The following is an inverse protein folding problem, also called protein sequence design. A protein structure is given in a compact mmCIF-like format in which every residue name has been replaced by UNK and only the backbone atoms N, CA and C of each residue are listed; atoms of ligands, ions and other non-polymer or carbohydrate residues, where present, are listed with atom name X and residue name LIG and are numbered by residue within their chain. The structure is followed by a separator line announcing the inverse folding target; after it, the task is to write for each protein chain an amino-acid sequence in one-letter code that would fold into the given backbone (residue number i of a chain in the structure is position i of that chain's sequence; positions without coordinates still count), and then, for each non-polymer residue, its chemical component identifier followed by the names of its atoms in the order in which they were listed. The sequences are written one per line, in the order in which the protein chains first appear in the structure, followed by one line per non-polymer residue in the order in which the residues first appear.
data_IF_819996098090
#
_entry.id   IF_819996098090
#
_cell.length_a   1.000
_cell.length_b   1.000
_cell.length_c   1.000
_cell.angle_alpha   90.00
_cell.angle_beta   90.00
_cell.angle_gamma   90.00
#
_symmetry.space_group_name_H-M   'P 1'
#
loop_
_entity.id
_entity.type
_entity.pdbx_description
1 polymer ?
#
# COMPACT_ATOMS: atom_id res chain seq x y z
N UNK A 1 -9.60 -6.14 25.86
CA UNK A 1 -8.58 -7.34 26.32
C UNK A 1 -7.49 -6.31 26.28
N UNK A 2 -6.58 -6.60 27.02
CA UNK A 2 -5.49 -5.89 26.89
C UNK A 2 -4.38 -6.72 25.79
N UNK A 3 -3.77 -5.22 25.24
CA UNK A 3 -2.69 -5.54 24.33
C UNK A 3 -1.49 -6.51 24.54
N UNK A 4 -1.10 -6.36 25.85
CA UNK A 4 -0.25 -6.89 26.65
C UNK A 4 -0.14 -8.65 26.23
N UNK A 5 -1.25 -8.93 26.73
CA UNK A 5 -1.99 -10.42 26.40
C UNK A 5 -2.51 -10.88 25.38
N UNK A 6 -2.58 -9.79 24.29
CA UNK A 6 -3.18 -10.06 22.86
C UNK A 6 -1.34 -10.28 22.16
N UNK A 7 -0.33 -9.61 22.96
CA UNK A 7 1.06 -9.57 21.85
C UNK A 7 1.69 -10.62 22.68
N UNK A 8 1.16 -11.72 23.60
CA UNK A 8 1.83 -12.75 24.56
C UNK A 8 1.53 -13.72 23.65
N UNK A 9 0.57 -13.35 23.71
CA UNK A 9 -0.34 -14.86 22.95
C UNK A 9 0.13 -14.93 21.45
N UNK A 10 0.10 -13.84 20.66
CA UNK A 10 0.80 -14.32 19.21
C UNK A 10 2.39 -14.57 19.36
N UNK A 11 2.67 -13.96 20.41
CA UNK A 11 4.46 -14.72 20.22
C UNK A 11 4.52 -15.54 20.80
N UNK A 12 3.75 -16.39 21.56
CA UNK A 12 3.58 -18.13 22.12
C UNK A 12 2.64 -19.09 20.86
N UNK A 13 2.15 -18.51 20.13
CA UNK A 13 1.95 -19.15 19.40
C UNK A 13 1.57 -18.70 17.63
N UNK A 14 2.54 -18.12 17.22
CA UNK A 14 2.52 -17.37 15.47
C UNK A 14 1.71 -18.54 14.65
N UNK A 15 1.85 -19.86 14.86
CA UNK A 15 1.44 -20.38 13.74
C UNK A 15 -0.44 -20.32 13.57
N UNK A 16 -0.77 -19.94 14.58
CA UNK A 16 -2.48 -19.45 15.01
C UNK A 16 -2.95 -17.72 14.60
N UNK A 17 -2.62 -17.66 13.93
CA UNK A 17 -2.93 -16.26 13.91
C UNK A 17 -3.42 -16.02 12.55
N UNK A 18 -4.59 -15.91 12.33
CA UNK A 18 -5.52 -15.63 11.44
C UNK A 18 -4.80 -15.20 9.93
N UNK A 19 -4.46 -16.26 9.16
CA UNK A 19 -4.27 -15.64 7.40
C UNK A 19 -4.82 -14.32 6.78
N UNK A 20 -4.94 -12.99 6.32
CA UNK A 20 -3.46 -12.89 6.32
C UNK A 20 -2.52 -12.03 7.24
N UNK A 21 -2.81 -12.07 8.65
CA UNK A 21 -2.27 -11.25 9.26
C UNK A 21 -1.44 -11.68 9.82
N UNK A 22 -0.73 -13.05 9.91
CA UNK A 22 0.05 -13.73 10.38
C UNK A 22 1.39 -13.40 9.74
N UNK A 23 1.63 -13.28 8.24
CA UNK A 23 2.84 -12.80 6.95
C UNK A 23 2.56 -11.20 7.64
N UNK A 24 1.75 -10.87 8.19
CA UNK A 24 1.80 -9.02 8.52
C UNK A 24 2.79 -8.87 9.43
N UNK A 25 2.10 -9.95 10.74
CA UNK A 25 3.09 -10.02 11.71
C UNK A 25 4.38 -10.28 11.34
N UNK A 26 4.74 -11.33 10.87
CA UNK A 26 6.10 -11.58 10.60
C UNK A 26 7.18 -10.35 10.03
N UNK A 27 6.21 -9.89 8.87
CA UNK A 27 7.23 -8.77 7.92
C UNK A 27 7.08 -7.72 9.01
N UNK A 28 6.47 -7.40 9.30
CA UNK A 28 5.85 -5.54 10.37
C UNK A 28 5.61 -5.45 11.36
N UNK A 29 5.17 -7.03 11.96
CA UNK A 29 5.32 -6.48 13.65
C UNK A 29 3.71 -6.72 14.02
N UNK A 30 3.47 -7.14 15.48
CA UNK A 30 2.23 -7.18 16.36
C UNK A 30 1.43 -5.99 15.87
N UNK A 31 2.55 -4.47 16.02
CA UNK A 31 1.61 -3.39 16.39
C UNK A 31 1.03 -2.70 14.68
N UNK A 32 1.20 -3.12 13.97
CA UNK A 32 1.22 -3.08 12.38
C UNK A 32 0.07 -3.09 12.44
N UNK A 33 -0.97 -4.79 12.67
CA UNK A 33 -2.09 -5.32 12.82
C UNK A 33 -2.84 -4.60 13.47
N UNK A 34 -2.26 -4.72 14.54
CA UNK A 34 -3.45 -3.99 15.85
C UNK A 34 -3.97 -2.34 15.27
N UNK A 35 -3.02 -1.18 14.44
CA UNK A 35 -3.22 -0.53 13.40
C UNK A 35 -4.44 -0.64 12.87
N UNK A 36 -4.12 -1.65 11.66
CA UNK A 36 -4.77 -2.05 10.69
C UNK A 36 -6.16 -1.93 11.41
N UNK A 37 -6.31 -3.46 12.37
CA UNK A 37 -7.68 -3.69 12.86
C UNK A 37 -8.24 -2.61 13.86
N UNK A 38 -7.81 -1.85 14.50
CA UNK A 38 -8.03 -0.43 14.94
C UNK A 38 -9.47 0.08 13.77
N UNK A 39 -8.82 0.73 12.42
CA UNK A 39 -8.70 1.27 11.51
C UNK A 39 -10.16 1.02 10.48
N UNK A 40 -9.85 -0.63 10.45
CA UNK A 40 -10.91 -1.28 10.18
C UNK A 40 -11.61 -2.29 10.00
N UNK A 41 -11.33 -2.82 11.09
CA UNK A 41 -11.81 -4.05 12.42
C UNK A 41 -13.23 -4.12 12.19
N UNK A 42 -13.88 -5.77 11.92
CA UNK A 42 -15.19 -5.49 11.98
C UNK A 42 -15.56 -4.93 10.40
N UNK A 43 -15.27 -4.53 9.55
CA UNK A 43 -15.42 -3.68 8.27
C UNK A 43 -14.99 -5.17 7.39
N UNK A 44 -16.25 -5.41 6.40
CA UNK A 44 -15.89 -5.99 4.97
C UNK A 44 -15.34 -5.17 4.23
N UNK A 45 -14.02 -5.00 3.79
CA UNK A 45 -13.36 -3.87 2.91
C UNK A 45 -12.52 -4.71 1.51
N UNK A 46 -12.73 -3.70 0.33
CA UNK A 46 -12.43 -4.23 -0.68
C UNK A 46 -10.66 -3.80 -0.22
N UNK A 47 -9.69 -4.45 -0.47
CA UNK A 47 -8.00 -3.66 -0.55
C UNK A 47 -7.19 -3.55 -2.08
N UNK A 48 -7.43 -3.09 -2.09
CA UNK A 48 -6.95 -2.87 -3.72
C UNK A 48 -5.41 -3.15 -4.22
N UNK A 49 -4.88 -2.95 -5.16
CA UNK A 49 -3.59 -3.66 -5.26
C UNK A 49 -3.01 -2.53 -4.69
N UNK A 50 -1.24 -2.38 -4.14
CA UNK A 50 -0.24 -2.09 -4.35
C UNK A 50 -1.04 -0.77 -5.08
N UNK A 51 -0.59 -0.89 -6.31
CA UNK A 51 -0.35 0.28 -7.69
C UNK A 51 -1.66 1.20 -7.21
N UNK A 52 -2.94 0.42 -7.22
CA UNK A 52 -4.20 1.16 -7.23
C UNK A 52 -3.37 2.30 -6.05
N UNK A 53 -3.43 1.56 -5.12
CA UNK A 53 -3.41 2.67 -3.62
C UNK A 53 -2.43 3.75 -3.99
N UNK A 54 -1.40 3.64 -4.34
CA UNK A 54 -0.44 4.68 -4.64
C UNK A 54 -0.08 5.75 -6.13
N UNK A 55 -1.50 4.74 -6.74
CA UNK A 55 -1.59 5.34 -8.72
C UNK A 55 -1.19 6.93 -8.27
N UNK A 56 -2.41 7.60 -7.56
CA UNK A 56 -2.15 8.94 -6.86
C UNK A 56 -0.97 9.83 -7.26
N UNK A 57 -0.45 9.49 -6.65
CA UNK A 57 1.44 9.34 -5.72
C UNK A 57 1.81 9.60 -7.25
N UNK A 58 1.94 8.41 -8.00
CA UNK A 58 2.85 7.83 -9.40
C UNK A 58 2.45 8.99 -10.15
N UNK A 59 1.27 9.26 -10.59
CA UNK A 59 0.78 10.54 -12.08
C UNK A 59 1.36 12.02 -10.93
N UNK A 60 1.61 12.26 -9.94
CA UNK A 60 2.00 13.34 -9.29
C UNK A 60 3.44 13.54 -9.65
N UNK A 61 4.39 12.40 -9.09
CA UNK A 61 5.84 12.24 -9.29
C UNK A 61 5.90 12.48 -10.64
N UNK A 62 5.22 11.65 -11.63
CA UNK A 62 5.17 11.78 -13.46
C UNK A 62 5.58 13.26 -13.64
N UNK A 63 4.22 13.93 -13.23
CA UNK A 63 3.81 14.88 -13.53
C UNK A 63 5.21 16.08 -13.14
N UNK A 64 5.50 16.21 -11.94
CA UNK A 64 6.41 16.63 -11.11
C UNK A 64 8.04 16.65 -12.29
N UNK A 65 8.33 15.21 -12.71
CA UNK A 65 9.48 15.26 -14.00
C UNK A 65 9.09 15.83 -14.91
N UNK A 66 7.91 15.49 -15.59
CA UNK A 66 7.33 16.30 -16.90
C UNK A 66 7.34 17.74 -16.88
N UNK A 67 7.64 18.62 -15.54
CA UNK A 67 7.25 20.14 -15.28
C UNK A 67 8.46 20.54 -15.34
N UNK A 68 9.44 19.67 -14.43
CA UNK A 68 10.74 20.15 -13.96
C UNK A 68 12.22 19.22 -15.17
N UNK A 69 11.92 17.96 -15.20
CA UNK A 69 13.08 17.43 -15.83
C UNK A 69 13.02 17.70 -17.61
N UNK A 70 11.86 17.92 -17.78
CA UNK A 70 11.90 17.85 -18.76
C UNK A 70 11.99 16.01 -20.22
N UNK A 71 10.90 15.55 -19.34
CA UNK A 71 10.97 13.84 -19.70
C UNK A 71 10.14 14.01 -20.46
N UNK A 72 10.13 13.21 -21.54
CA UNK A 72 9.37 12.62 -22.76
C UNK A 72 8.31 11.83 -22.08
N UNK A 73 6.83 12.09 -22.35
CA UNK A 73 5.71 11.17 -21.72
C UNK A 73 5.71 9.87 -22.40
N UNK A 74 6.37 9.52 -23.34
CA UNK A 74 6.81 8.11 -23.55
C UNK A 74 7.97 7.16 -22.50
N UNK A 75 9.00 7.78 -22.47
CA UNK A 75 9.57 7.82 -21.06
C UNK A 75 8.84 7.65 -19.70
N UNK A 76 8.15 8.23 -19.35
CA UNK A 76 7.72 8.16 -17.87
C UNK A 76 6.67 7.51 -18.26
N UNK A 77 5.80 7.07 -19.26
CA UNK A 77 4.60 6.29 -19.06
C UNK A 77 5.49 4.24 -19.23
N UNK A 78 6.54 4.54 -20.14
CA UNK A 78 7.32 3.47 -19.44
C UNK A 78 7.68 3.18 -17.89
N UNK A 79 8.32 4.21 -17.53
CA UNK A 79 9.15 4.74 -15.97
C UNK A 79 7.98 3.91 -14.85
N UNK A 80 6.60 4.80 -15.15
CA UNK A 80 5.50 4.94 -14.22
C UNK A 80 4.53 3.63 -14.55
N UNK A 81 4.70 3.08 -15.32
CA UNK A 81 3.64 1.82 -15.61
C UNK A 81 2.65 2.57 -16.32
N UNK A 82 1.97 3.41 -16.94
CA UNK A 82 0.97 3.96 -17.59
C UNK A 82 1.12 3.95 -18.88
N UNK A 83 0.09 4.02 -20.22
CA UNK A 83 -0.15 4.54 -21.02
C UNK A 83 0.39 5.77 -21.36
N UNK A 84 0.80 6.26 -22.62
CA UNK A 84 1.18 7.57 -22.98
C UNK A 84 -0.49 8.47 -23.17
N UNK A 85 -1.11 7.85 -23.49
CA UNK A 85 -2.58 7.97 -23.88
C UNK A 85 -2.90 8.44 -22.59
N UNK A 86 -3.32 7.56 -21.47
CA UNK A 86 -3.16 7.98 -19.52
C UNK A 86 -2.75 9.22 -19.55
N UNK A 87 -1.08 9.28 -19.57
CA UNK A 87 -0.17 10.26 -18.88
C UNK A 87 -0.48 11.81 -19.82
N UNK A 88 -1.34 11.74 -20.87
CA UNK A 88 -1.14 12.61 -21.81
C UNK A 88 -2.73 13.44 -21.80
N UNK A 89 -3.60 12.50 -21.12
CA UNK A 89 -5.00 12.80 -20.61
C UNK A 89 -4.48 13.85 -19.20
N UNK A 90 -4.45 12.91 -18.17
CA UNK A 90 -3.69 13.56 -16.43
C UNK A 90 -2.67 14.71 -16.01
N UNK A 91 -1.82 14.73 -17.21
CA UNK A 91 -0.25 15.84 -16.63
C UNK A 91 -0.95 16.95 -17.84
N UNK A 92 -1.12 16.53 -18.88
CA UNK A 92 -1.07 18.13 -19.99
C UNK A 92 -2.84 18.75 -20.28
#
# INVERSE_FOLDING_TARGET
MSKTILQEAAKNYPDLILPPYDAIVKHDGFDAVCVFSELLGGAAVYVPSCRTIFSACLLAQAKKEFDTKNVSLVALARKYGFTERHLRKMIC
#
